data_IF_594231513596
#
_entry.id   IF_594231513596
#
_cell.length_a   1.000
_cell.length_b   1.000
_cell.length_c   1.000
_cell.angle_alpha   90.00
_cell.angle_beta   90.00
_cell.angle_gamma   90.00
#
_symmetry.space_group_name_H-M   'P 1'
#
loop_
_entity.id
_entity.type
_entity.pdbx_description
1 polymer ?
#
# COMPACT_ATOMS: atom_id res chain seq x y z
N UNK A 1 -41.33 18.81 -7.27
CA UNK A 1 -41.80 17.66 -7.49
C UNK A 1 -41.61 16.48 -6.38
N UNK A 2 -42.34 16.67 -5.66
CA UNK A 2 -41.86 15.33 -4.56
C UNK A 2 -42.70 14.20 -4.60
N UNK A 3 -42.06 13.21 -4.85
CA UNK A 3 -43.16 11.41 -5.22
C UNK A 3 -43.30 11.38 -3.34
N UNK A 4 -44.10 10.26 -3.12
CA UNK A 4 -44.61 10.00 -1.93
C UNK A 4 -44.32 9.36 -1.37
N UNK A 5 -43.82 9.40 0.10
CA UNK A 5 -42.62 8.00 0.23
C UNK A 5 -43.17 6.96 0.30
N UNK A 6 -42.33 5.44 0.20
CA UNK A 6 -43.35 4.39 0.05
C UNK A 6 -44.09 3.97 1.33
N UNK A 7 -45.18 3.15 0.98
CA UNK A 7 -45.83 2.80 1.51
C UNK A 7 -45.24 1.81 2.76
N UNK A 8 -44.72 1.99 4.04
CA UNK A 8 -43.89 1.33 4.96
C UNK A 8 -42.46 1.57 4.82
N UNK A 9 -41.94 2.53 4.45
CA UNK A 9 -40.88 3.33 4.81
C UNK A 9 -40.66 3.87 6.29
N UNK A 10 -39.78 3.40 7.00
CA UNK A 10 -39.77 3.51 8.42
C UNK A 10 -38.62 4.21 8.51
N UNK A 11 -38.75 6.06 8.57
CA UNK A 11 -37.39 6.49 8.85
C UNK A 11 -36.21 6.25 10.14
N UNK A 12 -35.25 6.24 9.46
CA UNK A 12 -33.88 5.29 10.71
C UNK A 12 -34.24 6.35 11.69
N UNK A 13 -34.85 7.34 11.69
CA UNK A 13 -34.88 8.85 12.73
C UNK A 13 -35.89 8.28 13.87
N UNK A 14 -35.72 6.74 14.52
CA UNK A 14 -36.49 6.12 15.70
C UNK A 14 -36.14 6.61 16.84
N UNK A 15 -36.57 7.63 17.33
CA UNK A 15 -35.73 7.80 18.56
C UNK A 15 -34.65 6.56 19.50
N UNK A 16 -33.46 6.87 20.01
CA UNK A 16 -32.60 6.09 20.41
C UNK A 16 -33.11 5.92 21.69
N UNK A 17 -33.72 5.09 21.98
CA UNK A 17 -33.71 4.72 23.33
C UNK A 17 -32.39 4.38 24.29
N UNK A 18 -32.05 4.93 25.05
CA UNK A 18 -31.05 4.65 25.42
C UNK A 18 -30.76 3.17 26.28
N UNK A 19 -29.93 2.21 25.84
CA UNK A 19 -29.85 1.42 27.08
C UNK A 19 -30.76 -0.18 26.11
N UNK A 20 -31.29 -0.13 24.98
CA UNK A 20 -31.54 -1.83 24.85
C UNK A 20 -31.17 -1.98 23.22
N UNK A 21 -30.15 -2.31 23.40
CA UNK A 21 -29.21 -3.31 22.24
C UNK A 21 -29.94 -4.38 21.88
N UNK A 22 -31.17 -3.98 21.65
CA UNK A 22 -31.88 -5.33 20.64
C UNK A 22 -30.32 -6.46 19.88
N UNK A 23 -30.83 -7.52 20.03
CA UNK A 23 -29.97 -8.79 19.18
C UNK A 23 -30.33 -8.34 18.03
N UNK A 24 -29.65 -7.50 16.78
CA UNK A 24 -29.91 -6.95 16.36
C UNK A 24 -29.93 -7.84 14.46
N UNK A 25 -31.06 -7.80 13.81
CA UNK A 25 -30.96 -8.44 12.69
C UNK A 25 -29.93 -7.92 11.90
N UNK A 26 -29.12 -9.50 11.33
CA UNK A 26 -28.09 -8.86 10.90
C UNK A 26 -28.09 -7.72 9.13
N UNK A 27 -27.64 -6.50 9.56
CA UNK A 27 -27.47 -5.80 9.05
C UNK A 27 -26.29 -5.19 8.40
N UNK A 28 -26.18 -3.78 7.62
CA UNK A 28 -24.97 -3.23 7.44
C UNK A 28 -24.63 -2.39 8.77
N UNK A 29 -23.21 -2.17 8.95
CA UNK A 29 -22.88 -1.22 10.17
C UNK A 29 -23.27 -0.06 9.93
N UNK A 30 -23.33 0.31 8.66
CA UNK A 30 -23.64 1.81 8.34
C UNK A 30 -24.84 2.28 7.43
N UNK A 31 -25.23 2.98 7.29
CA UNK A 31 -26.34 2.84 6.10
C UNK A 31 -26.04 3.36 4.32
N UNK A 32 -26.65 2.33 3.78
CA UNK A 32 -25.76 2.11 2.64
C UNK A 32 -26.92 3.32 1.65
N UNK A 33 -28.09 3.96 2.38
CA UNK A 33 -28.33 4.49 1.55
C UNK A 33 -28.79 6.39 1.49
N UNK A 34 -27.97 6.67 2.64
CA UNK A 34 -27.29 7.38 3.38
C UNK A 34 -26.96 8.62 2.20
N UNK A 35 -26.92 9.93 2.01
CA UNK A 35 -25.96 10.94 0.64
C UNK A 35 -24.69 10.46 1.03
N UNK A 36 -23.78 10.30 0.01
CA UNK A 36 -22.45 10.22 -0.34
C UNK A 36 -21.66 9.13 0.62
N UNK A 37 -22.66 8.00 0.68
CA UNK A 37 -22.24 6.51 0.95
C UNK A 37 -21.19 6.07 0.32
N UNK A 38 -20.15 5.34 0.87
CA UNK A 38 -19.30 5.11 -0.28
C UNK A 38 -19.33 3.20 0.20
N UNK A 39 -19.98 2.86 -0.70
CA UNK A 39 -19.97 1.67 -0.72
C UNK A 39 -18.93 0.83 -1.35
N UNK A 40 -18.08 -0.12 -0.33
CA UNK A 40 -17.01 -1.12 -1.36
C UNK A 40 -18.01 -2.03 -1.48
N UNK A 41 -18.92 -2.93 -0.95
CA UNK A 41 -19.70 -4.17 -1.62
C UNK A 41 -21.32 -4.05 -1.38
N UNK A 42 -21.48 -4.58 -2.02
CA UNK A 42 -23.28 -4.52 -2.38
C UNK A 42 -23.34 -6.53 -2.51
N UNK A 43 -24.37 -6.99 -1.79
CA UNK A 43 -24.99 -8.28 -1.70
C UNK A 43 -25.25 -7.98 -3.43
N UNK A 44 -25.34 -9.45 -4.24
CA UNK A 44 -26.20 -9.64 -5.41
C UNK A 44 -27.73 -9.75 -5.35
N UNK A 45 -28.15 -8.91 -6.57
CA UNK A 45 -29.42 -8.92 -6.41
C UNK A 45 -29.86 -10.52 -6.23
N UNK A 46 -30.66 -10.66 -5.83
CA UNK A 46 -31.29 -12.28 -5.59
C UNK A 46 -32.79 -11.90 -6.13
N UNK A 47 -33.31 -13.34 -6.85
CA UNK A 47 -34.70 -12.91 -7.63
C UNK A 47 -35.36 -12.98 -6.14
N UNK A 48 -36.94 -12.66 -6.12
CA UNK A 48 -38.16 -12.60 -4.45
C UNK A 48 -38.05 -14.16 -4.28
N UNK A 49 -38.07 -15.02 -5.30
CA UNK A 49 -37.97 -16.59 -5.11
C UNK A 49 -36.99 -16.91 -4.57
N UNK A 50 -35.68 -16.52 -4.43
CA UNK A 50 -34.82 -17.00 -4.30
C UNK A 50 -34.31 -16.56 -2.60
N UNK A 51 -34.87 -15.37 -2.78
CA UNK A 51 -34.86 -14.55 -1.01
C UNK A 51 -35.43 -15.46 -0.04
N UNK A 52 -36.71 -16.10 -0.65
CA UNK A 52 -37.11 -16.61 0.52
C UNK A 52 -36.75 -18.36 0.43
N UNK A 53 -35.84 -18.99 -0.32
CA UNK A 53 -35.32 -19.80 -0.03
C UNK A 53 -33.70 -19.73 0.58
N UNK A 54 -33.24 -19.00 0.54
CA UNK A 54 -32.22 -18.24 1.50
C UNK A 54 -32.12 -17.92 3.14
N UNK A 55 -31.58 -18.47 4.22
CA UNK A 55 -31.96 -18.02 5.16
C UNK A 55 -31.28 -16.87 5.60
N UNK A 56 -32.06 -15.79 5.97
CA UNK A 56 -31.81 -14.02 6.15
C UNK A 56 -30.59 -14.21 7.10
N UNK A 57 -30.42 -15.23 8.00
CA UNK A 57 -28.69 -14.84 8.67
C UNK A 57 -27.47 -15.40 7.95
N UNK A 58 -27.81 -16.30 6.44
CA UNK A 58 -26.93 -16.13 5.74
C UNK A 58 -26.42 -15.35 4.50
N UNK A 59 -27.63 -14.54 3.94
CA UNK A 59 -27.60 -13.09 3.09
C UNK A 59 -26.86 -12.76 3.31
N UNK A 60 -25.53 -12.02 2.68
CA UNK A 60 -24.48 -10.97 2.76
C UNK A 60 -25.05 -9.58 2.96
N UNK A 61 -24.52 -8.92 4.03
CA UNK A 61 -25.10 -7.14 4.33
C UNK A 61 -23.73 -6.77 2.86
N UNK A 62 -24.63 -5.26 3.13
CA UNK A 62 -23.52 -4.42 2.57
C UNK A 62 -22.52 -3.98 2.99
N UNK A 63 -21.00 -3.35 2.20
CA UNK A 63 -20.11 -3.23 3.18
C UNK A 63 -20.35 -1.39 3.21
N UNK A 64 -19.95 -0.85 3.80
CA UNK A 64 -20.07 0.76 3.75
C UNK A 64 -19.13 1.24 4.45
N UNK A 65 -18.25 1.93 4.20
CA UNK A 65 -17.13 3.17 4.53
C UNK A 65 -17.76 3.77 5.99
N UNK A 66 -17.25 3.77 6.98
CA UNK A 66 -17.61 4.81 7.87
C UNK A 66 -18.29 6.16 8.00
N UNK A 67 -19.03 6.76 7.61
CA UNK A 67 -19.30 7.95 7.30
C UNK A 67 -18.37 9.33 7.90
N UNK A 68 -17.28 9.21 8.98
CA UNK A 68 -16.59 10.01 9.74
C UNK A 68 -15.40 10.17 8.58
N UNK A 69 -15.09 9.06 8.04
CA UNK A 69 -13.80 9.06 7.17
C UNK A 69 -14.32 9.09 5.68
N UNK A 70 -15.41 8.62 5.31
CA UNK A 70 -16.22 8.28 4.38
C UNK A 70 -16.42 9.94 3.28
N UNK A 71 -16.89 11.03 4.75
CA UNK A 71 -17.14 11.86 3.74
C UNK A 71 -16.15 13.07 3.90
N UNK A 72 -14.77 12.59 4.41
CA UNK A 72 -13.82 13.23 3.80
C UNK A 72 -13.18 13.03 2.46
N UNK A 73 -13.44 11.90 2.21
CA UNK A 73 -12.42 11.58 0.80
C UNK A 73 -12.61 12.01 -0.02
N UNK A 74 -12.29 12.40 -1.42
CA UNK A 74 -12.01 13.04 -2.66
C UNK A 74 -12.28 11.76 -3.25
N UNK A 75 -12.92 12.01 -4.52
CA UNK A 75 -13.15 11.26 -5.63
C UNK A 75 -12.29 9.74 -5.69
N UNK A 76 -10.93 10.45 -6.17
CA UNK A 76 -9.92 9.13 -6.56
C UNK A 76 -9.90 8.75 -5.10
N UNK A 77 -9.89 9.48 -4.17
CA UNK A 77 -9.66 7.90 -2.99
C UNK A 77 -10.59 7.19 -2.59
N UNK A 78 -11.76 7.66 -2.91
CA UNK A 78 -13.00 6.67 -2.57
C UNK A 78 -12.57 5.61 -3.87
N UNK A 79 -12.05 5.65 -4.99
CA UNK A 79 -11.65 5.08 -5.95
C UNK A 79 -10.79 3.79 -5.26
N UNK A 80 -10.35 4.82 -4.92
CA UNK A 80 -8.85 3.71 -4.84
C UNK A 80 -9.32 3.07 -2.99
N UNK A 81 -9.82 3.04 -2.41
CA UNK A 81 -10.48 2.28 -1.31
C UNK A 81 -11.01 0.90 -1.61
N UNK A 82 -12.11 1.40 -2.93
CA UNK A 82 -12.60 0.49 -3.47
C UNK A 82 -11.88 -0.61 -3.69
N UNK A 83 -10.99 -0.27 -5.01
CA UNK A 83 -9.97 -1.21 -5.91
C UNK A 83 -9.30 -1.98 -4.39
N UNK A 84 -8.70 -0.97 -3.51
CA UNK A 84 -8.05 -1.99 -2.50
C UNK A 84 -8.97 -2.94 -2.11
N UNK A 85 -10.18 -2.60 -1.80
CA UNK A 85 -10.82 -3.33 -0.72
C UNK A 85 -11.38 -4.79 -2.01
N UNK A 86 -11.67 -4.32 -3.22
CA UNK A 86 -12.01 -4.99 -4.35
C UNK A 86 -10.53 -6.31 -4.37
N UNK A 87 -9.30 -6.21 -4.54
CA UNK A 87 -7.86 -6.98 -4.06
C UNK A 87 -7.85 -7.54 -2.50
N UNK A 88 -8.30 -7.20 -1.87
CA UNK A 88 -7.68 -8.04 -0.34
C UNK A 88 -8.91 -8.78 -0.36
N UNK A 89 -10.39 -8.75 -1.32
CA UNK A 89 -11.31 -9.60 -0.85
C UNK A 89 -11.36 -10.46 -2.05
N UNK A 90 -9.98 -10.22 -2.49
CA UNK A 90 -10.07 -11.90 -4.06
C UNK A 90 -11.50 -11.48 -5.05
N UNK A 91 -12.14 -10.01 -5.29
CA UNK A 91 -12.75 -9.90 -6.37
C UNK A 91 -12.34 -9.56 -7.76
N UNK A 92 -10.92 -8.98 -7.94
CA UNK A 92 -10.36 -8.25 -8.81
C UNK A 92 -9.29 -10.22 -9.56
N UNK A 93 -8.99 -10.25 -8.28
CA UNK A 93 -7.97 -11.76 -8.86
C UNK A 93 -8.20 -12.86 -7.77
N UNK A 94 -8.79 -14.09 -8.30
CA UNK A 94 -9.57 -14.66 -7.70
C UNK A 94 -8.16 -15.51 -6.25
N UNK A 95 -8.36 -16.13 -5.51
CA UNK A 95 -7.01 -16.77 -4.69
C UNK A 95 -5.50 -15.73 -4.39
N UNK A 96 -6.20 -14.41 -4.96
CA UNK A 96 -4.94 -13.68 -4.38
C UNK A 96 -5.39 -12.72 -3.56
N UNK A 97 -4.57 -11.86 -2.54
CA UNK A 97 -5.86 -10.99 -1.73
C UNK A 97 -4.47 -9.97 -1.56
N UNK A 98 -3.30 -9.49 -2.88
CA UNK A 98 -2.72 -8.49 -2.37
C UNK A 98 -3.14 -7.33 -3.67
N UNK A 99 -2.45 -6.07 -2.92
CA UNK A 99 -2.49 -4.86 -3.75
C UNK A 99 -1.23 -4.30 -4.16
N UNK A 100 -1.33 -3.28 -5.22
CA UNK A 100 -0.30 -2.04 -4.93
C UNK A 100 -0.54 -0.91 -5.24
N UNK A 101 -0.53 -0.34 -4.42
CA UNK A 101 -0.97 1.35 -4.28
C UNK A 101 -0.16 2.12 -4.82
N UNK A 102 0.92 2.32 -6.03
CA UNK A 102 1.29 3.36 -6.55
C UNK A 102 0.87 4.78 -6.99
N UNK A 103 0.30 5.35 -6.25
CA UNK A 103 -0.43 6.61 -6.28
C UNK A 103 1.07 7.46 -6.04
N UNK A 104 1.39 8.58 -7.03
CA UNK A 104 2.17 9.54 -6.47
C UNK A 104 2.03 10.12 -5.22
N UNK A 105 3.30 11.11 -4.80
CA UNK A 105 3.01 11.33 -3.08
C UNK A 105 2.03 12.50 -3.26
N UNK A 106 1.04 12.66 -2.29
CA UNK A 106 0.62 13.95 -2.14
C UNK A 106 -0.86 13.51 -2.22
N UNK A 107 -1.08 12.42 -2.73
CA UNK A 107 -2.95 12.03 -3.38
C UNK A 107 -3.44 11.11 -2.35
N UNK A 108 -2.51 11.28 -0.83
CA UNK A 108 -3.65 10.44 0.37
C UNK A 108 -3.46 9.27 0.58
N UNK A 109 -2.50 8.89 0.25
CA UNK A 109 -2.52 6.99 0.58
C UNK A 109 -2.81 6.62 1.56
N UNK A 110 -2.54 7.19 2.89
CA UNK A 110 -2.23 6.68 4.14
C UNK A 110 -4.11 7.03 4.56
N UNK A 111 -4.75 8.06 4.33
CA UNK A 111 -6.33 7.79 4.81
C UNK A 111 -6.57 7.02 3.73
N UNK A 112 -6.71 6.86 2.58
CA UNK A 112 -7.04 5.80 2.05
C UNK A 112 -6.82 4.35 2.75
N UNK A 113 -5.65 3.89 3.25
CA UNK A 113 -5.16 2.46 3.76
C UNK A 113 -6.01 2.61 5.43
N UNK A 114 -6.06 4.17 5.93
CA UNK A 114 -6.55 3.68 7.32
C UNK A 114 -7.97 3.48 7.14
N UNK A 115 -8.67 4.02 6.22
CA UNK A 115 -10.45 4.23 6.07
C UNK A 115 -10.46 2.34 5.59
N UNK A 116 -9.49 1.93 4.89
CA UNK A 116 -9.85 0.35 4.28
C UNK A 116 -9.44 -0.43 5.63
N UNK A 117 -8.60 -0.19 6.19
CA UNK A 117 -8.09 -1.22 7.52
C UNK A 117 -9.22 -0.98 8.43
N UNK A 118 -9.87 0.40 8.61
CA UNK A 118 -10.58 0.66 10.02
C UNK A 118 -11.84 -0.07 8.92
N UNK A 119 -12.66 -0.02 7.67
CA UNK A 119 -13.51 -0.79 7.25
C UNK A 119 -13.30 -2.31 7.87
N UNK A 120 -12.48 -3.37 7.30
CA UNK A 120 -11.79 -4.69 7.52
C UNK A 120 -12.02 -4.81 8.99
N UNK A 121 -11.28 -4.15 9.73
CA UNK A 121 -11.91 -4.53 11.17
C UNK A 121 -12.95 -4.10 12.14
N UNK A 122 -14.29 -3.92 11.06
CA UNK A 122 -15.20 -3.65 11.94
C UNK A 122 -16.66 -4.59 11.01
N UNK A 123 -15.90 -4.36 9.87
CA UNK A 123 -17.13 -4.74 8.54
C UNK A 123 -16.58 -5.90 7.85
N UNK A 124 -17.39 -6.64 7.04
CA UNK A 124 -17.19 -7.84 6.15
C UNK A 124 -18.56 -8.40 5.46
N UNK A 125 -18.61 -8.80 4.55
CA UNK A 125 -19.95 -9.18 3.51
C UNK A 125 -21.19 -10.03 4.37
N UNK A 126 -20.07 -10.64 5.39
CA UNK A 126 -20.84 -11.74 6.48
C UNK A 126 -21.33 -11.02 7.52
N UNK A 127 -21.39 -9.92 7.73
CA UNK A 127 -21.69 -8.98 9.24
C UNK A 127 -20.67 -8.96 10.31
N UNK A 128 -19.47 -10.27 9.59
CA UNK A 128 -18.34 -9.60 10.89
C UNK A 128 -17.28 -9.31 10.49
N UNK A 129 -16.05 -8.74 10.86
CA UNK A 129 -14.66 -8.10 10.41
C UNK A 129 -14.49 -9.29 9.48
N UNK A 130 -13.32 -8.80 8.52
CA UNK A 130 -12.52 -9.39 7.85
C UNK A 130 -11.60 -9.70 8.44
N UNK A 131 -11.01 -9.21 9.14
CA UNK A 131 -9.25 -8.99 10.13
C UNK A 131 -9.87 -8.68 11.70
N UNK A 132 -8.56 -9.37 12.49
CA UNK A 132 -8.53 -9.14 13.80
C UNK A 132 -7.46 -7.56 13.98
N UNK A 133 -6.23 -7.95 13.19
CA UNK A 133 -5.51 -7.28 13.46
C UNK A 133 -4.78 -7.01 11.75
N UNK A 134 -4.41 -5.60 12.47
CA UNK A 134 -3.36 -4.94 10.80
C UNK A 134 -1.47 -4.83 11.57
N UNK A 135 -0.76 -5.07 10.39
CA UNK A 135 0.20 -4.73 10.74
C UNK A 135 0.58 -3.51 9.13
N UNK A 136 1.26 -1.94 9.89
CA UNK A 136 1.65 -1.27 9.20
C UNK A 136 2.89 -1.10 9.12
N UNK A 137 4.19 -1.68 8.30
CA UNK A 137 5.46 -1.44 8.33
C UNK A 137 5.85 -0.55 7.17
N UNK A 138 6.62 0.67 8.05
CA UNK A 138 6.98 2.15 7.64
C UNK A 138 8.02 2.51 8.06
N UNK A 139 8.82 2.94 7.15
CA UNK A 139 10.20 4.01 7.19
C UNK A 139 10.06 4.43 8.67
N UNK A 140 11.24 4.34 9.44
CA UNK A 140 11.69 4.61 11.26
C UNK A 140 10.42 6.10 11.52
N UNK A 141 11.24 7.17 10.63
CA UNK A 141 10.92 8.65 10.45
C UNK A 141 8.99 8.77 10.43
N UNK A 142 8.58 7.42 10.08
CA UNK A 142 6.80 7.70 9.57
C UNK A 142 5.94 6.98 10.73
N UNK A 143 7.02 6.28 11.69
CA UNK A 143 5.70 5.61 12.71
C UNK A 143 5.00 6.45 13.06
N UNK A 144 6.02 7.79 14.16
CA UNK A 144 4.67 8.60 14.82
C UNK A 144 3.94 8.91 13.82
N UNK A 145 4.38 9.42 12.45
CA UNK A 145 3.37 10.12 10.96
C UNK A 145 1.93 9.60 11.66
N UNK A 146 2.25 8.15 10.69
CA UNK A 146 0.97 7.22 10.90
C UNK A 146 0.26 6.88 12.40
N UNK A 147 1.22 6.98 13.40
CA UNK A 147 0.39 6.42 14.94
C UNK A 147 -0.40 8.30 15.05
N UNK A 148 0.10 9.53 14.75
CA UNK A 148 -0.72 10.35 14.56
C UNK A 148 -1.91 10.78 13.69
N UNK A 149 -1.73 10.31 12.32
CA UNK A 149 -2.61 10.42 11.14
C UNK A 149 -4.44 9.08 11.44
N UNK A 150 -4.12 7.99 12.25
CA UNK A 150 -4.94 6.87 12.88
C UNK A 150 -5.27 7.55 13.51
N UNK A 151 -5.24 8.17 14.86
CA UNK A 151 -5.76 9.08 15.49
C UNK A 151 -6.68 10.07 15.30
N UNK A 152 -6.10 10.97 14.63
CA UNK A 152 -6.73 12.33 13.88
C UNK A 152 -7.73 11.58 12.87
N UNK A 153 -7.91 11.07 12.25
CA UNK A 153 -9.11 10.67 10.72
C UNK A 153 -9.76 9.45 12.21
N UNK A 154 -9.63 8.89 12.86
CA UNK A 154 -10.48 7.36 13.58
C UNK A 154 -10.64 8.51 14.83
N UNK A 155 -10.74 9.70 15.09
CA UNK A 155 -11.15 10.30 16.63
C UNK A 155 -10.96 9.89 17.43
N UNK A 156 -9.84 9.42 17.73
CA UNK A 156 -9.52 8.01 18.75
C UNK A 156 -10.36 6.94 18.92
N UNK A 157 -10.98 6.44 18.44
CA UNK A 157 -11.83 4.88 18.37
C UNK A 157 -10.94 3.94 18.49
N UNK A 158 -9.79 4.35 18.03
CA UNK A 158 -8.70 2.88 17.61
C UNK A 158 -7.85 3.60 18.55
N UNK A 159 -7.31 2.53 19.13
CA UNK A 159 -5.98 2.53 19.97
C UNK A 159 -4.85 2.02 19.10
N UNK A 160 -4.00 2.60 17.71
CA UNK A 160 -2.46 1.99 17.10
C UNK A 160 -1.57 1.71 18.36
N UNK A 161 -0.86 0.37 18.51
CA UNK A 161 -0.03 0.27 18.87
C UNK A 161 1.81 0.90 18.48
N UNK A 162 2.12 1.94 19.03
CA UNK A 162 3.46 2.49 17.71
C UNK A 162 4.37 2.16 18.39
N UNK A 163 5.73 0.87 17.24
CA UNK A 163 6.72 1.14 18.24
C UNK A 163 7.89 1.65 17.41
N UNK A 164 8.47 2.86 18.05
CA UNK A 164 9.47 3.92 17.70
C UNK A 164 10.60 3.96 18.71
N UNK A 165 11.21 2.62 18.49
CA UNK A 165 12.99 2.42 18.78
C UNK A 165 12.48 1.62 20.56
N UNK A 166 13.66 1.96 21.94
CA UNK A 166 13.30 1.83 23.00
C UNK A 166 14.16 -0.01 22.99
N UNK A 167 14.07 -0.03 24.75
CA UNK A 167 14.84 -1.69 25.14
C UNK A 167 14.22 -1.94 24.31
N UNK A 168 15.04 -3.68 23.45
CA UNK A 168 14.78 -4.97 23.21
C UNK A 168 13.50 -5.54 23.97
N UNK A 169 14.16 -6.03 25.21
CA UNK A 169 12.74 -6.13 26.25
C UNK A 169 11.85 -5.23 26.30
N UNK A 170 11.65 -4.57 25.83
CA UNK A 170 10.24 -4.04 26.32
C UNK A 170 9.66 -3.90 25.18
N UNK A 171 10.05 -3.58 23.89
CA UNK A 171 10.04 -3.89 22.55
C UNK A 171 9.01 -5.74 22.40
N UNK A 172 10.22 -6.85 22.71
CA UNK A 172 9.34 -8.08 22.59
C UNK A 172 8.17 -7.98 23.56
N UNK A 173 8.01 -7.26 24.72
CA UNK A 173 6.93 -7.27 25.41
C UNK A 173 5.45 -6.91 25.52
N UNK A 174 5.81 -6.19 24.39
CA UNK A 174 4.92 -5.13 23.71
C UNK A 174 4.42 -5.96 22.64
N UNK A 175 4.99 -6.48 21.32
CA UNK A 175 4.82 -7.39 20.77
C UNK A 175 4.46 -8.83 20.99
N UNK A 176 4.86 -9.17 21.76
CA UNK A 176 4.26 -10.57 22.53
C UNK A 176 2.84 -10.10 22.98
N UNK A 177 2.50 -8.87 23.77
CA UNK A 177 1.18 -8.62 24.24
C UNK A 177 0.57 -8.70 22.67
N UNK A 178 0.64 -7.69 21.84
CA UNK A 178 -0.16 -7.50 20.83
C UNK A 178 -0.11 -8.90 20.06
N UNK A 179 0.29 -9.79 19.93
CA UNK A 179 0.42 -11.28 19.12
C UNK A 179 -0.58 -11.90 20.06
N UNK A 180 -0.71 -12.07 21.53
CA UNK A 180 -1.90 -12.55 22.26
C UNK A 180 -2.81 -12.24 22.23
N UNK A 181 -3.09 -11.14 22.06
CA UNK A 181 -4.69 -10.79 22.47
C UNK A 181 -5.83 -10.92 21.13
N UNK A 182 -6.31 -11.84 21.75
CA UNK A 182 -7.61 -12.60 20.76
C UNK A 182 -9.04 -12.37 21.82
N UNK A 183 -9.84 -12.83 20.56
CA UNK A 183 -11.20 -12.80 20.98
C UNK A 183 -12.16 -11.56 20.55
N UNK A 184 -12.86 -10.97 21.00
CA UNK A 184 -14.15 -10.03 19.92
C UNK A 184 -13.55 -8.35 20.46
N UNK A 185 -13.04 -8.86 21.84
CA UNK A 185 -12.63 -7.01 21.53
C UNK A 185 -11.00 -6.93 22.01
N UNK A 186 -9.98 -6.70 20.87
CA UNK A 186 -8.89 -6.34 20.69
C UNK A 186 -8.70 -5.02 21.31
N UNK A 187 -7.74 -4.54 21.82
CA UNK A 187 -7.78 -3.39 22.82
C UNK A 187 -6.73 -2.51 21.40
N UNK A 188 -6.12 -2.80 21.03
CA UNK A 188 -4.95 -2.45 19.68
C UNK A 188 -4.65 -3.20 18.74
N UNK A 189 -5.57 -3.09 17.89
CA UNK A 189 -5.95 -3.68 16.98
C UNK A 189 -4.97 -3.46 15.68
N UNK A 190 -4.01 -2.48 15.62
CA UNK A 190 -3.30 -2.07 14.72
C UNK A 190 -1.95 -1.73 15.12
N UNK A 191 -0.85 -2.57 14.77
CA UNK A 191 0.54 -2.21 15.39
C UNK A 191 1.34 -1.17 14.22
N UNK A 192 2.06 -0.30 14.51
CA UNK A 192 2.72 0.04 13.40
C UNK A 192 4.03 0.10 14.02
N UNK A 193 5.19 -0.59 12.83
CA UNK A 193 6.56 -0.70 13.41
C UNK A 193 7.05 -0.43 12.04
N UNK A 194 8.52 -0.11 12.48
CA UNK A 194 9.50 0.19 11.57
C UNK A 194 10.20 -0.83 10.96
N UNK A 195 10.55 -0.96 9.62
CA UNK A 195 11.39 -2.41 8.61
C UNK A 195 12.44 -2.98 9.85
N UNK A 196 13.46 -1.92 10.33
CA UNK A 196 14.40 -2.39 10.95
C UNK A 196 13.94 -3.25 12.12
N UNK A 197 12.93 -2.47 13.08
CA UNK A 197 12.51 -3.59 14.18
C UNK A 197 11.97 -4.64 14.15
N UNK A 198 10.73 -4.34 12.50
CA UNK A 198 10.50 -5.70 12.37
C UNK A 198 11.05 -7.01 11.90
N UNK A 199 12.20 -6.33 11.05
CA UNK A 199 12.93 -7.75 11.13
C UNK A 199 13.64 -8.11 12.20
N UNK A 200 14.19 -7.41 13.10
CA UNK A 200 15.15 -8.16 14.45
C UNK A 200 13.81 -8.62 15.21
N UNK A 201 12.63 -8.60 15.30
CA UNK A 201 11.69 -9.27 16.19
C UNK A 201 10.56 -10.07 15.06
N UNK A 202 11.16 -10.38 13.96
CA UNK A 202 10.48 -11.41 12.38
C UNK A 202 9.64 -12.62 13.72
N UNK A 203 10.86 -13.29 14.38
CA UNK A 203 10.48 -14.90 15.16
C UNK A 203 9.08 -14.78 15.39
N UNK A 204 9.19 -13.53 16.53
CA UNK A 204 7.70 -12.91 17.09
C UNK A 204 6.22 -13.17 16.37
N UNK A 205 6.70 -12.14 15.78
CA UNK A 205 5.10 -11.62 14.68
C UNK A 205 5.05 -12.92 13.73
N UNK A 206 5.86 -14.00 13.22
CA UNK A 206 5.34 -15.07 12.41
C UNK A 206 4.50 -16.02 13.40
N UNK A 207 4.96 -15.94 14.45
CA UNK A 207 4.01 -16.90 15.42
C UNK A 207 2.39 -17.45 15.77
N UNK A 208 1.75 -15.72 15.15
CA UNK A 208 0.32 -16.31 14.54
C UNK A 208 -0.25 -15.18 13.74
N UNK A 209 -0.80 -15.68 13.22
CA UNK A 209 -2.01 -15.57 11.95
C UNK A 209 -2.66 -13.56 11.94
N UNK A 210 -2.01 -12.96 10.82
CA UNK A 210 -1.98 -11.48 11.04
C UNK A 210 -3.04 -11.08 10.00
N UNK A 211 -4.32 -10.62 9.58
CA UNK A 211 -5.32 -10.27 9.06
C UNK A 211 -4.73 -9.25 7.83
N UNK A 212 -3.93 -8.49 7.72
CA UNK A 212 -3.73 -8.20 6.54
C UNK A 212 -1.89 -7.13 7.16
N UNK A 213 -0.85 -7.06 6.68
CA UNK A 213 0.16 -6.10 6.35
C UNK A 213 -0.04 -4.92 5.34
N UNK A 214 0.53 -3.73 5.94
CA UNK A 214 0.75 -2.66 4.64
C UNK A 214 2.36 -2.24 4.78
N UNK A 215 2.63 -2.50 3.72
CA UNK A 215 4.37 -1.72 3.57
C UNK A 215 4.60 -0.82 3.06
N UNK A 216 4.66 0.64 3.51
CA UNK A 216 4.68 1.66 3.51
C UNK A 216 5.96 1.87 3.08
N UNK A 217 6.27 2.85 1.55
CA UNK A 217 7.23 3.07 1.13
C UNK A 217 8.11 1.91 0.38
N UNK A 218 7.35 1.08 -0.17
CA UNK A 218 7.39 -0.53 -0.84
C UNK A 218 8.57 -0.72 -1.97
N UNK A 219 8.71 0.74 -2.27
CA UNK A 219 10.03 0.45 -3.30
C UNK A 219 11.55 -0.19 -1.92
N UNK A 220 11.35 -0.17 -1.08
CA UNK A 220 12.23 -0.84 0.05
C UNK A 220 12.48 -2.14 -0.50
N UNK A 221 11.32 -2.51 -1.05
CA UNK A 221 11.45 -4.42 -1.29
C UNK A 221 11.80 -4.61 -2.65
N UNK A 222 12.72 -3.97 -3.54
CA UNK A 222 13.12 -4.17 -4.82
C UNK A 222 13.88 -5.47 -5.11
N UNK A 223 14.71 -5.60 -3.68
CA UNK A 223 15.49 -7.04 -3.89
C UNK A 223 14.86 -8.14 -3.01
N UNK A 224 14.54 -9.18 -3.77
CA UNK A 224 14.02 -10.78 -3.23
C UNK A 224 14.85 -11.05 -2.08
N UNK A 225 16.32 -10.52 -2.16
CA UNK A 225 17.33 -10.99 -1.09
C UNK A 225 17.78 -10.53 -0.17
N UNK A 226 16.59 -9.37 0.02
CA UNK A 226 16.84 -8.40 1.10
C UNK A 226 16.24 -9.46 2.11
N UNK A 227 16.96 -9.45 3.58
CA UNK A 227 16.22 -9.98 4.78
C UNK A 227 14.83 -9.44 5.24
N UNK A 228 14.24 -7.76 5.15
CA UNK A 228 13.31 -7.61 5.14
C UNK A 228 12.02 -8.41 4.32
N UNK A 229 12.52 -7.97 3.42
CA UNK A 229 11.38 -9.26 2.63
C UNK A 229 11.41 -10.72 2.51
N UNK A 230 12.30 -11.51 3.12
CA UNK A 230 12.06 -12.79 3.75
C UNK A 230 11.52 -13.01 4.82
N UNK A 231 11.91 -11.70 5.83
CA UNK A 231 11.04 -11.72 7.21
C UNK A 231 9.40 -11.27 7.04
N UNK A 232 8.94 -10.26 5.73
CA UNK A 232 7.87 -9.94 5.40
C UNK A 232 7.57 -11.56 4.59
N UNK A 233 7.78 -12.27 3.78
CA UNK A 233 7.22 -13.33 3.04
C UNK A 233 7.30 -14.57 4.27
N UNK A 234 8.10 -14.59 5.85
CA UNK A 234 7.72 -15.74 6.93
C UNK A 234 6.29 -15.27 7.25
N UNK A 235 6.29 -13.84 7.24
CA UNK A 235 4.62 -13.64 7.96
C UNK A 235 3.55 -14.10 7.48
N UNK A 236 2.96 -14.65 8.19
CA UNK A 236 1.33 -15.25 8.35
C UNK A 236 0.07 -14.31 7.57
N UNK A 237 0.51 -14.24 7.00
CA UNK A 237 -0.86 -13.11 6.31
C UNK A 237 -1.47 -13.50 4.76
N UNK A 238 -2.87 -13.45 4.74
CA UNK A 238 -3.38 -13.46 3.36
C UNK A 238 -3.14 -12.54 2.79
N UNK A 239 -3.34 -11.02 3.14
CA UNK A 239 -3.48 -9.99 2.36
C UNK A 239 -2.34 -9.38 2.94
N UNK A 240 -2.14 -8.96 1.62
CA UNK A 240 -0.60 -7.56 1.46
C UNK A 240 -0.73 -6.36 0.46
N UNK A 241 -0.65 -5.16 0.93
CA UNK A 241 -1.08 -3.60 0.87
C UNK A 241 0.51 -2.90 0.40
N UNK A 242 0.92 -3.09 -1.00
CA UNK A 242 2.29 -2.38 -1.04
C UNK A 242 2.30 -0.95 -1.17
N UNK A 243 2.55 -0.04 -0.57
CA UNK A 243 2.44 1.55 -0.85
C UNK A 243 4.02 1.97 -1.55
N UNK A 244 3.45 2.54 -2.67
CA UNK A 244 5.08 3.17 -2.92
C UNK A 244 4.60 4.68 -3.78
N UNK A 245 5.38 5.75 -3.36
CA UNK A 245 4.82 6.81 -4.11
C UNK A 245 5.81 7.03 -5.27
N UNK A 246 6.90 6.67 -5.11
CA UNK A 246 7.97 6.18 -6.27
C UNK A 246 7.11 5.63 -7.79
N UNK A 247 7.95 6.35 -8.96
CA UNK A 247 7.61 5.32 -10.14
C UNK A 247 8.54 4.03 -9.96
N UNK A 248 8.07 2.63 -10.09
CA UNK A 248 8.69 1.43 -9.98
C UNK A 248 9.54 1.56 -11.24
N UNK A 249 10.62 1.78 -10.81
CA UNK A 249 12.33 1.48 -11.65
C UNK A 249 12.03 0.85 -12.84
N UNK A 250 11.88 1.35 -14.01
CA UNK A 250 12.26 0.29 -15.10
C UNK A 250 12.49 -0.91 -15.27
N UNK A 251 13.21 -0.87 -14.38
CA UNK A 251 13.88 -2.72 -13.80
C UNK A 251 12.53 -3.80 -13.47
N UNK A 252 12.48 -4.82 -14.51
CA UNK A 252 11.39 -5.73 -14.51
C UNK A 252 11.51 -6.66 -13.13
N UNK A 253 12.75 -7.23 -12.92
CA UNK A 253 13.27 -7.99 -11.65
C UNK A 253 12.69 -7.06 -10.31
N UNK A 254 12.60 -6.05 -10.20
CA UNK A 254 11.92 -5.58 -9.28
C UNK A 254 10.60 -5.33 -9.22
N UNK A 255 9.87 -4.95 -10.43
CA UNK A 255 8.73 -5.26 -10.71
C UNK A 255 7.86 -6.54 -10.28
N UNK A 256 8.64 -7.89 -10.90
CA UNK A 256 8.68 -9.15 -10.49
C UNK A 256 8.20 -9.23 -8.89
N UNK A 257 9.36 -9.09 -8.42
CA UNK A 257 9.81 -8.87 -6.83
C UNK A 257 9.01 -8.10 -6.02
N UNK A 258 8.31 -7.11 -6.54
CA UNK A 258 7.20 -6.73 -5.80
C UNK A 258 5.59 -7.05 -6.34
N UNK A 259 5.40 -7.80 -7.49
CA UNK A 259 4.29 -8.53 -7.66
C UNK A 259 4.38 -9.73 -6.80
N UNK A 260 5.62 -10.58 -6.69
CA UNK A 260 5.24 -11.67 -6.36
C UNK A 260 5.14 -11.59 -4.65
N UNK A 261 5.52 -10.34 -4.25
CA UNK A 261 5.67 -10.37 -2.68
C UNK A 261 3.97 -10.09 -2.61
N UNK A 262 3.53 -9.43 -3.36
CA UNK A 262 1.81 -9.16 -3.15
C UNK A 262 0.92 -10.14 -3.25
N UNK A 263 1.33 -10.88 -4.62
CA UNK A 263 0.39 -12.16 -4.70
C UNK A 263 1.31 -13.26 -5.79
N UNK A 264 1.62 -14.26 -4.59
CA UNK A 264 2.51 -15.37 -4.81
C UNK A 264 2.13 -15.92 -5.56
N UNK A 265 2.80 -16.38 -6.79
CA UNK A 265 2.15 -17.29 -7.78
C UNK A 265 1.61 -16.71 -9.27
N UNK A 266 1.19 -15.67 -9.39
CA UNK A 266 1.00 -15.27 -10.48
C UNK A 266 1.57 -15.57 -11.58
N UNK A 267 2.64 -14.59 -11.34
CA UNK A 267 4.14 -14.62 -12.53
C UNK A 267 4.90 -16.06 -12.70
N UNK A 268 4.41 -17.01 -11.98
CA UNK A 268 5.11 -18.35 -11.80
C UNK A 268 7.01 -18.16 -10.96
N UNK A 269 7.56 -18.75 -11.23
CA UNK A 269 9.01 -18.99 -10.61
C UNK A 269 9.64 -17.07 -11.15
N UNK A 270 10.72 -16.98 -10.73
CA UNK A 270 11.74 -15.80 -11.06
C UNK A 270 11.88 -16.42 -12.65
N UNK A 271 12.21 -17.48 -12.13
CA UNK A 271 13.27 -18.39 -13.73
C UNK A 271 12.16 -18.00 -14.55
N UNK A 272 10.69 -18.46 -14.39
CA UNK A 272 9.84 -18.56 -15.55
C UNK A 272 9.56 -17.12 -15.59
N UNK A 273 9.60 -16.11 -15.25
CA UNK A 273 9.14 -14.97 -15.13
C UNK A 273 10.07 -14.32 -16.66
N UNK A 274 11.60 -14.82 -15.79
CA UNK A 274 12.42 -14.42 -16.78
C UNK A 274 12.61 -14.39 -18.28
N UNK A 275 12.67 -15.87 -18.36
CA UNK A 275 12.32 -16.72 -19.84
C UNK A 275 10.45 -16.11 -20.38
N UNK A 276 9.93 -15.86 -19.80
CA UNK A 276 8.63 -15.21 -20.54
C UNK A 276 8.55 -14.06 -20.73
N UNK A 277 9.38 -13.20 -20.15
CA UNK A 277 8.90 -11.52 -20.02
C UNK A 277 10.01 -10.63 -20.47
N UNK A 278 10.76 -10.80 -19.23
CA UNK A 278 12.29 -10.13 -19.08
C UNK A 278 13.20 -10.11 -20.12
N UNK A 279 13.36 -11.31 -20.57
CA UNK A 279 14.31 -12.20 -21.69
C UNK A 279 13.67 -11.06 -23.08
N UNK A 280 12.40 -11.52 -23.03
CA UNK A 280 11.95 -10.74 -24.85
C UNK A 280 11.93 -9.63 -24.51
N UNK A 281 10.86 -9.18 -23.50
CA UNK A 281 11.53 -7.67 -23.28
C UNK A 281 12.73 -6.88 -23.74
N UNK A 282 13.48 -6.92 -23.20
CA UNK A 282 14.97 -7.03 -23.36
C UNK A 282 15.44 -6.35 -24.50
N UNK A 283 15.33 -7.54 -24.90
CA UNK A 283 15.86 -7.99 -26.58
C UNK A 283 14.87 -7.03 -27.43
N UNK A 284 13.93 -7.03 -27.55
CA UNK A 284 12.77 -6.11 -28.64
C UNK A 284 12.98 -4.73 -27.88
N UNK A 285 13.37 -4.42 -26.58
CA UNK A 285 14.00 -2.60 -26.11
C UNK A 285 15.45 -2.68 -27.00
N UNK A 286 16.53 -3.50 -27.21
CA UNK A 286 17.44 -3.32 -27.56
C UNK A 286 17.72 -2.61 -28.96
N UNK A 287 18.61 -1.54 -29.23
CA UNK A 287 18.85 -0.51 -30.73
C UNK A 287 18.58 -1.15 -31.61
N UNK A 288 19.25 -2.56 -31.73
CA UNK A 288 19.74 -3.56 -32.69
C UNK A 288 18.75 -4.54 -32.58
N UNK A 289 17.78 -4.45 -32.49
CA UNK A 289 16.84 -5.79 -32.02
C UNK A 289 16.36 -5.65 -34.22
N UNK A 290 15.67 -6.27 -34.03
CA UNK A 290 14.94 -7.44 -35.46
C UNK A 290 13.14 -6.89 -35.45
N UNK A 291 12.19 -5.93 -36.37
CA UNK A 291 10.95 -6.29 -36.25
C UNK A 291 10.15 -6.83 -35.52
N UNK A 292 10.64 -8.49 -35.80
CA UNK A 292 10.37 -9.65 -34.97
C UNK A 292 10.29 -9.23 -33.35
N UNK A 293 11.17 -9.59 -33.25
CA UNK A 293 12.10 -9.07 -31.63
C UNK A 293 11.04 -8.03 -30.94
N UNK A 294 11.25 -6.98 -31.78
CA UNK A 294 10.74 -5.75 -31.43
C UNK A 294 8.86 -6.13 -30.94
N UNK A 295 8.49 -6.72 -31.75
CA UNK A 295 6.93 -7.16 -31.75
C UNK A 295 6.64 -7.81 -30.29
N UNK A 296 7.28 -9.09 -30.79
CA UNK A 296 7.47 -10.02 -29.58
C UNK A 296 7.62 -9.33 -28.11
N UNK A 297 8.41 -8.29 -28.13
CA UNK A 297 8.75 -7.71 -26.93
C UNK A 297 7.37 -6.91 -26.02
N UNK A 298 6.55 -6.44 -27.12
CA UNK A 298 5.47 -5.36 -26.81
C UNK A 298 4.45 -6.03 -26.71
N UNK A 299 4.60 -7.66 -27.21
CA UNK A 299 3.36 -8.13 -26.88
C UNK A 299 3.54 -8.69 -25.47
N UNK A 300 4.64 -9.67 -25.09
CA UNK A 300 5.34 -9.53 -23.86
C UNK A 300 4.68 -8.85 -22.44
N UNK A 301 4.98 -7.61 -22.81
CA UNK A 301 4.70 -6.41 -21.88
C UNK A 301 3.42 -6.00 -21.76
N UNK A 302 2.65 -6.39 -22.62
CA UNK A 302 1.17 -5.92 -23.15
C UNK A 302 0.76 -6.77 -22.28
N UNK A 303 0.76 -8.59 -22.62
CA UNK A 303 0.71 -9.48 -21.35
C UNK A 303 1.20 -9.24 -19.93
N UNK A 304 2.01 -9.02 -19.83
CA UNK A 304 2.43 -8.33 -18.21
C UNK A 304 1.56 -7.47 -17.97
N UNK A 305 1.66 -6.41 -18.29
CA UNK A 305 0.78 -4.94 -18.25
C UNK A 305 -0.86 -5.42 -17.86
N UNK A 306 -1.36 -6.22 -18.57
CA UNK A 306 -2.89 -6.52 -18.51
C UNK A 306 -2.99 -7.78 -17.02
N UNK A 307 -1.93 -8.38 -16.42
CA UNK A 307 -1.82 -9.05 -15.37
C UNK A 307 -1.92 -8.42 -14.66
N UNK A 308 -0.76 -7.21 -14.56
CA UNK A 308 -0.68 -6.54 -13.18
C UNK A 308 -1.21 -5.08 -12.45
N UNK A 309 -2.15 -5.05 -13.73
CA UNK A 309 -2.86 -4.04 -13.93
C UNK A 309 -4.19 -4.06 -12.82
N UNK A 310 -4.73 -5.48 -12.78
CA UNK A 310 -5.33 -5.84 -12.02
C UNK A 310 -5.20 -6.01 -10.51
N UNK A 311 -4.08 -5.28 -10.13
CA UNK A 311 -3.43 -5.30 -8.56
C UNK A 311 -2.42 -4.43 -8.40
N UNK A 312 -2.36 -3.43 -9.37
CA UNK A 312 -1.67 -1.64 -9.19
C UNK A 312 -2.49 -0.95 -9.66
N UNK A 313 -2.75 0.07 -9.09
CA UNK A 313 -3.98 1.02 -8.97
C UNK A 313 -2.36 2.42 -9.22
N UNK A 314 -2.03 3.27 -10.14
CA UNK A 314 -1.32 4.18 -10.09
C UNK A 314 -2.04 5.32 -10.90
N UNK A 315 -2.00 6.64 -10.19
CA UNK A 315 -2.52 7.62 -10.37
C UNK A 315 -1.30 8.95 -10.35
N UNK A 316 -1.79 9.89 -11.08
CA UNK A 316 -0.78 11.26 -11.13
C UNK A 316 -1.31 12.46 -10.30
N UNK A 317 -0.68 13.16 -10.04
CA UNK A 317 -1.14 14.63 -9.41
C UNK A 317 -2.08 15.42 -10.22
N UNK A 318 -1.69 15.44 -11.28
CA UNK A 318 -3.02 15.68 -12.42
C UNK A 318 -4.34 16.15 -12.20
N UNK A 319 -4.88 14.74 -11.46
CA UNK A 319 -5.64 14.68 -10.44
C UNK A 319 -6.35 16.34 -10.06
N UNK A 320 -5.44 16.33 -8.74
CA UNK A 320 -5.28 17.15 -7.63
C UNK A 320 -5.64 18.67 -8.41
N UNK A 321 -5.25 19.08 -9.64
CA UNK A 321 -5.18 20.84 -10.57
C UNK A 321 -6.62 20.62 -10.25
N UNK A 322 -7.81 19.72 -10.76
CA UNK A 322 -8.91 20.34 -10.46
C UNK A 322 -9.61 20.82 -9.37
N UNK A 323 -8.83 20.39 -7.97
CA UNK A 323 -9.24 21.05 -6.74
C UNK A 323 -8.14 21.89 -5.67
N UNK A 324 -6.92 21.91 -6.31
CA UNK A 324 -5.66 22.86 -5.41
C UNK A 324 -5.61 24.11 -6.30
N UNK A 325 -5.03 25.25 -6.30
CA UNK A 325 -4.38 25.95 -6.57
C UNK A 325 -3.08 25.37 -7.82
N UNK A 326 -2.61 26.47 -8.97
CA UNK A 326 -1.69 26.15 -9.55
C UNK A 326 -0.37 26.10 -8.68
N UNK A 327 0.22 24.86 -9.09
CA UNK A 327 1.55 24.94 -8.45
C UNK A 327 2.63 25.07 -9.57
N UNK A 328 3.36 26.42 -9.16
CA UNK A 328 4.42 26.96 -10.05
C UNK A 328 5.72 26.55 -9.51
N UNK A 329 6.66 25.15 -10.47
CA UNK A 329 7.91 25.25 -10.29
C UNK A 329 8.55 25.94 -10.77
N UNK A 330 9.70 26.31 -10.22
CA UNK A 330 10.50 27.61 -11.07
C UNK A 330 12.13 26.68 -10.83
N UNK A 331 12.87 26.53 -11.80
CA UNK A 331 14.37 25.81 -11.71
C UNK A 331 15.34 26.72 -11.48
N UNK A 332 16.01 26.86 -10.40
CA UNK A 332 16.42 28.65 -10.62
C UNK A 332 17.97 27.70 -10.51
N UNK A 333 18.94 28.27 -11.47
CA UNK A 333 19.91 27.51 -11.74
C UNK A 333 21.04 29.06 -10.99
N UNK A 334 21.36 28.56 -10.25
CA UNK A 334 22.54 29.42 -9.44
C UNK A 334 24.39 29.15 -10.04
N UNK A 335 25.02 30.10 -10.37
CA UNK A 335 25.87 29.89 -10.66
C UNK A 335 26.84 29.75 -9.44
N UNK A 336 28.08 28.83 -9.66
CA UNK A 336 29.35 29.04 -8.15
C UNK A 336 29.89 29.82 -8.44
N UNK A 337 30.50 31.12 -6.73
CA UNK A 337 31.41 31.50 -6.74
C UNK A 337 32.50 31.36 -7.22
N UNK A 338 33.21 32.31 -7.69
CA UNK A 338 34.82 32.36 -7.84
C UNK A 338 35.69 31.73 -7.15
N UNK A 339 35.35 31.53 -6.04
CA UNK A 339 36.15 30.71 -4.69
C UNK A 339 35.71 29.29 -5.30
N UNK A 340 34.23 28.77 -5.00
CA UNK A 340 33.53 27.96 -5.41
C UNK A 340 34.32 27.30 -7.03
N UNK A 341 34.63 27.40 -8.07
CA UNK A 341 34.97 27.28 -9.37
C UNK A 341 36.52 27.12 -8.64
N UNK A 342 37.12 27.58 -8.37
CA UNK A 342 38.57 27.44 -7.53
C UNK A 342 38.93 26.24 -6.89
N UNK A 343 38.24 25.48 -6.39
CA UNK A 343 38.06 24.89 -5.45
C UNK A 343 37.69 23.82 -5.97
N UNK A 344 36.27 23.54 -6.62
CA UNK A 344 36.05 22.75 -7.97
C UNK A 344 36.99 22.11 -8.88
N UNK A 345 37.65 23.22 -9.62
CA UNK A 345 38.45 23.05 -10.38
C UNK A 345 39.97 21.60 -9.87
N UNK A 346 40.35 22.45 -8.27
CA UNK A 346 41.24 21.85 -7.26
C UNK A 346 41.06 20.23 -7.03
N UNK A 347 39.88 20.34 -6.68
CA UNK A 347 39.32 18.75 -6.59
C UNK A 347 39.22 18.05 -7.64
N UNK A 348 38.63 18.58 -8.77
CA UNK A 348 38.90 17.33 -10.05
C UNK A 348 40.59 17.45 -10.52
N UNK A 349 41.29 18.57 -10.06
CA UNK A 349 42.52 18.04 -10.44
C UNK A 349 43.61 17.07 -9.64
N UNK A 350 42.67 16.61 -8.52
CA UNK A 350 43.38 15.80 -7.61
C UNK A 350 43.11 14.70 -7.86
N UNK A 351 44.04 13.66 -7.86
CA UNK A 351 44.38 12.12 -8.05
C UNK A 351 43.18 11.17 -7.45
N UNK A 352 42.17 11.56 -6.93
CA UNK A 352 40.33 10.47 -6.59
C UNK A 352 39.68 10.44 -7.79
N UNK A 353 40.15 11.58 -9.28
CA UNK A 353 39.33 11.09 -10.07
C UNK A 353 39.97 10.43 -11.05
N UNK A 354 41.65 10.85 -11.08
CA UNK A 354 42.45 10.07 -12.22
C UNK A 354 42.26 8.22 -11.98
N UNK A 355 42.13 7.91 -10.11
CA UNK A 355 41.89 6.52 -10.48
C UNK A 355 40.74 5.67 -10.63
N UNK A 356 39.82 6.67 -11.02
CA UNK A 356 38.10 6.41 -11.41
C UNK A 356 38.51 6.25 -12.78
N UNK A 357 39.19 6.76 -13.42
CA UNK A 357 38.80 6.75 -14.95
C UNK A 357 39.73 5.42 -15.50
N UNK A 358 40.95 4.82 -14.96
CA UNK A 358 41.76 3.58 -14.71
C UNK A 358 41.23 2.55 -14.90
N UNK A 359 40.05 2.05 -14.38
CA UNK A 359 39.45 0.74 -13.80
C UNK A 359 38.11 0.44 -15.24
N UNK A 360 38.64 -0.31 -16.15
CA UNK A 360 37.48 -0.61 -17.02
C UNK A 360 35.92 -1.07 -17.01
N UNK A 361 35.40 -0.94 -17.51
CA UNK A 361 33.73 -0.89 -17.47
C UNK A 361 33.90 -2.27 -16.50
N UNK A 362 34.18 -3.35 -16.96
CA UNK A 362 33.48 -4.49 -16.12
C UNK A 362 33.90 -4.60 -14.42
N UNK A 363 34.51 -3.96 -13.86
CA UNK A 363 34.81 -3.87 -12.74
C UNK A 363 34.59 -2.70 -12.16
N UNK A 364 33.87 -1.69 -12.36
CA UNK A 364 32.89 -0.79 -11.32
C UNK A 364 32.35 -0.93 -10.36
N UNK A 365 33.06 -1.27 -9.52
CA UNK A 365 32.60 -1.95 -7.82
C UNK A 365 32.88 -0.51 -7.40
N UNK A 366 31.84 0.40 -7.49
CA UNK A 366 31.50 1.60 -6.46
C UNK A 366 32.29 1.99 -5.46
N UNK A 367 33.14 2.45 -5.19
CA UNK A 367 34.38 2.34 -4.32
C UNK A 367 33.84 3.56 -3.44
N UNK A 368 33.92 2.77 -1.89
CA UNK A 368 33.57 4.18 -1.04
C UNK A 368 34.18 5.49 -1.20
N UNK A 369 35.24 5.60 -2.35
CA UNK A 369 35.87 6.64 -2.95
C UNK A 369 34.73 7.51 -3.28
N UNK A 370 34.07 7.10 -4.41
CA UNK A 370 33.36 7.75 -5.29
C UNK A 370 31.68 8.58 -4.67
N UNK A 371 31.27 8.00 -3.73
CA UNK A 371 30.28 8.44 -2.75
C UNK A 371 30.95 9.70 -1.97
N UNK A 372 31.91 9.25 -1.58
CA UNK A 372 32.67 10.37 -0.77
C UNK A 372 32.79 11.59 -1.44
N UNK A 373 33.82 11.65 -2.72
CA UNK A 373 33.70 12.60 -3.65
C UNK A 373 32.47 13.45 -4.21
N UNK A 374 31.40 12.61 -4.64
CA UNK A 374 29.99 13.43 -4.90
C UNK A 374 29.69 13.74 -3.29
N UNK A 375 30.11 13.70 -2.25
CA UNK A 375 29.15 13.97 -0.90
C UNK A 375 30.08 15.55 -0.80
N UNK A 376 31.66 15.45 -1.01
CA UNK A 376 32.33 16.47 -0.95
C UNK A 376 31.93 17.90 -2.09
N UNK A 377 31.68 17.18 -3.14
CA UNK A 377 30.97 18.13 -4.17
C UNK A 377 29.35 18.81 -4.13
N UNK A 378 28.70 17.84 -3.46
CA UNK A 378 27.66 18.40 -2.32
C UNK A 378 27.81 19.71 -1.55
N UNK A 379 28.47 19.09 -0.65
CA UNK A 379 29.08 20.24 0.27
C UNK A 379 29.70 21.73 -0.47
N UNK A 380 30.86 21.29 -1.49
CA UNK A 380 31.17 22.43 -1.96
C UNK A 380 30.02 23.37 -2.74
N UNK A 381 28.76 22.70 -3.27
CA UNK A 381 27.58 23.58 -4.09
C UNK A 381 26.85 24.54 -2.95
N UNK A 382 26.08 22.87 -1.59
CA UNK A 382 25.66 23.95 -0.63
C UNK A 382 26.17 25.11 -0.01
#
# INVERSE_FOLDING_TARGET
>A
PFKIPIPNYQSSSSFKSLGTRRQGARQPLFDPEEENAVILFSPPELSAQEMLKVDQNTLPVHVVVDPMVGKVLRPHQREGVKFMFDCVTGVQIPQNFGCIMADEMGLGKTLQCITLTWTLLKQGPDCKPIIDKAIIVTPSSLVKNWYNEINKWLQKKCNPLAIDGGGKEEIEKKLKLFMFQQGRRIMDPILIISYETFRAHAAILTKSPIGIVICDEGHRLKNSENQTYTALNALQTQRRILLSGTPIQNDLLEYFSLVHFVNGGILGTAAEFRKRFEIPIIKGRDSSASPADQQLGNEKLNELASVVNKCIIRRTQALLTKYLPIKIEQVVVCRLTPLQIELYKMFCKSNNIDDLEAKDESDLKLSNSTLSAITQMKKLCN
#
